data_IF_901564934385
#
_entry.id   IF_901564934385
#
_cell.length_a   1.000
_cell.length_b   1.000
_cell.length_c   1.000
_cell.angle_alpha   90.00
_cell.angle_beta   90.00
_cell.angle_gamma   90.00
#
_symmetry.space_group_name_H-M   'P 1'
#
loop_
_entity.id
_entity.type
_entity.pdbx_description
1 polymer ?
#
# COMPACT_ATOMS: atom_id res chain seq x y z
N UNK A 1 2.25 -15.76 -18.25
CA UNK A 1 2.63 -13.68 -19.13
C UNK A 1 1.42 -13.12 -18.07
N UNK A 2 2.26 -12.12 -17.07
CA UNK A 2 1.78 -11.32 -16.44
C UNK A 2 0.81 -10.08 -17.22
N UNK A 3 -0.36 -9.93 -16.37
CA UNK A 3 -1.27 -9.18 -17.39
C UNK A 3 -1.16 -7.78 -16.77
N UNK A 4 -0.63 -6.77 -17.38
CA UNK A 4 -0.84 -5.50 -17.14
C UNK A 4 -2.53 -4.74 -17.29
N UNK A 5 -2.50 -4.59 -16.08
CA UNK A 5 -4.30 -4.29 -15.75
C UNK A 5 -4.07 -2.33 -16.09
N UNK A 6 -4.88 -2.31 -17.20
CA UNK A 6 -5.39 -0.59 -17.41
C UNK A 6 -6.10 -0.20 -16.47
N UNK A 7 -5.82 1.12 -16.22
CA UNK A 7 -6.94 1.79 -15.21
C UNK A 7 -7.82 3.16 -15.84
N UNK A 8 -9.03 3.10 -15.87
CA UNK A 8 -9.28 4.09 -17.02
C UNK A 8 -9.53 5.48 -16.74
N UNK A 9 -9.00 5.62 -15.48
CA UNK A 9 -9.13 6.93 -14.56
C UNK A 9 -10.09 6.53 -13.52
N UNK A 10 -10.65 5.08 -13.36
CA UNK A 10 -11.60 4.85 -12.33
C UNK A 10 -10.96 4.72 -11.17
N UNK A 11 -9.64 4.81 -11.16
CA UNK A 11 -8.96 3.36 -10.36
C UNK A 11 -8.95 4.00 -8.76
N UNK A 12 -9.03 5.28 -8.81
CA UNK A 12 -8.85 5.81 -7.37
C UNK A 12 -10.33 5.62 -6.45
N UNK A 13 -11.38 5.59 -7.40
CA UNK A 13 -12.64 5.45 -7.57
C UNK A 13 -13.01 3.80 -7.23
N UNK A 14 -12.85 3.17 -7.41
CA UNK A 14 -12.40 1.51 -7.25
C UNK A 14 -11.58 1.10 -6.06
N UNK A 15 -10.66 1.93 -5.96
CA UNK A 15 -10.00 1.78 -4.80
C UNK A 15 -10.24 2.64 -3.45
N UNK A 16 -11.38 3.30 -3.51
CA UNK A 16 -12.14 4.20 -2.35
C UNK A 16 -11.46 5.06 -2.07
N UNK A 17 -10.16 5.83 -2.83
CA UNK A 17 -9.60 6.57 -2.50
C UNK A 17 -9.88 8.28 -2.88
N UNK A 18 -10.13 9.33 -2.16
CA UNK A 18 -10.04 10.72 -2.21
C UNK A 18 -9.07 11.30 -2.70
N UNK A 19 -8.24 11.71 -4.26
CA UNK A 19 -7.39 12.36 -4.18
C UNK A 19 -7.23 13.80 -3.52
N UNK A 20 -8.61 14.69 -3.77
CA UNK A 20 -8.60 15.47 -2.75
C UNK A 20 -9.19 15.76 -1.94
N UNK A 21 -9.12 14.25 -0.78
CA UNK A 21 -9.28 14.58 0.42
C UNK A 21 -8.96 15.55 1.60
N UNK A 22 -9.19 16.32 1.96
CA UNK A 22 -8.79 17.66 2.47
C UNK A 22 -8.67 16.93 4.28
N UNK A 23 -9.20 15.63 4.54
CA UNK A 23 -9.38 15.29 5.89
C UNK A 23 -7.66 14.44 6.44
N UNK A 24 -7.14 13.54 5.04
CA UNK A 24 -6.06 12.87 5.44
C UNK A 24 -4.80 13.50 5.90
N UNK A 25 -4.62 15.27 5.83
CA UNK A 25 -3.60 15.93 6.51
C UNK A 25 -3.76 16.08 7.92
N UNK A 26 -4.93 16.02 8.67
CA UNK A 26 -5.14 16.43 9.61
C UNK A 26 -4.88 15.09 10.76
N UNK A 27 -5.31 13.47 10.22
CA UNK A 27 -5.12 12.55 11.11
C UNK A 27 -3.47 11.85 10.68
N UNK A 28 -3.35 12.43 10.03
CA UNK A 28 -1.87 11.86 9.70
C UNK A 28 -0.39 12.30 10.68
N UNK A 29 -0.73 14.34 10.77
CA UNK A 29 0.26 14.52 11.39
C UNK A 29 0.10 14.60 13.06
N UNK A 30 -0.80 15.15 13.75
CA UNK A 30 -1.26 15.33 14.79
C UNK A 30 -0.85 14.11 16.46
N UNK A 31 0.00 14.40 15.92
CA UNK A 31 0.46 13.23 17.20
C UNK A 31 -0.14 12.12 17.89
N UNK A 32 -0.59 11.11 17.07
CA UNK A 32 -1.21 10.07 17.83
C UNK A 32 -0.13 8.67 17.59
N UNK A 33 -0.49 7.90 18.76
CA UNK A 33 0.06 6.65 18.59
C UNK A 33 0.15 5.96 17.83
N UNK A 34 -0.89 5.88 17.00
CA UNK A 34 -0.77 5.05 16.26
C UNK A 34 0.10 5.50 14.37
N UNK A 35 0.54 6.70 14.56
CA UNK A 35 1.20 7.29 13.63
C UNK A 35 2.70 6.35 14.24
N UNK A 36 3.31 6.27 14.99
CA UNK A 36 3.95 5.77 15.79
C UNK A 36 4.30 3.83 15.91
N UNK A 37 3.03 3.72 15.85
CA UNK A 37 2.83 2.30 15.44
C UNK A 37 3.49 2.05 14.09
N UNK A 38 2.57 2.86 13.37
CA UNK A 38 2.56 2.97 11.63
C UNK A 38 4.11 2.99 11.42
N UNK A 39 4.70 3.86 11.30
CA UNK A 39 6.29 4.05 11.28
C UNK A 39 7.31 2.74 11.63
N UNK A 40 6.82 2.26 12.90
CA UNK A 40 7.66 0.80 13.42
C UNK A 40 7.62 -0.22 12.11
N UNK A 41 6.32 -0.70 12.05
CA UNK A 41 5.50 -1.15 11.39
C UNK A 41 6.18 -1.22 9.95
N UNK A 42 6.49 -0.02 8.89
CA UNK A 42 6.93 0.30 8.11
C UNK A 42 8.29 0.11 8.09
N UNK A 43 9.61 0.44 9.47
CA UNK A 43 10.83 -0.24 9.55
C UNK A 43 10.33 -1.72 9.54
N UNK A 44 9.92 -2.19 10.06
CA UNK A 44 9.25 -3.71 10.20
C UNK A 44 9.42 -4.16 8.73
N UNK A 45 8.88 -3.48 8.12
CA UNK A 45 8.01 -4.29 6.93
C UNK A 45 9.66 -4.16 5.78
N UNK A 46 10.19 -2.89 5.78
CA UNK A 46 11.40 -2.67 4.84
C UNK A 46 12.25 -3.52 5.76
N UNK A 47 12.46 -4.18 6.64
CA UNK A 47 13.40 -5.15 6.97
C UNK A 47 13.00 -6.73 6.34
N UNK A 48 12.14 -6.72 6.61
CA UNK A 48 11.51 -8.29 6.02
C UNK A 48 11.47 -8.47 4.42
N UNK A 49 11.88 -7.02 3.66
CA UNK A 49 11.25 -6.65 2.63
C UNK A 49 12.59 -7.34 2.33
N UNK A 50 14.06 -6.53 2.82
CA UNK A 50 15.14 -6.87 2.87
C UNK A 50 15.51 -8.52 2.58
N UNK A 51 15.42 -8.99 3.63
CA UNK A 51 15.37 -10.20 4.09
C UNK A 51 14.69 -10.91 2.97
N UNK A 52 13.30 -10.85 2.80
CA UNK A 52 12.92 -11.67 1.69
C UNK A 52 13.37 -11.39 0.03
N UNK A 53 14.18 -10.64 -0.32
CA UNK A 53 14.38 -10.43 -1.63
C UNK A 53 15.64 -9.81 -2.07
N UNK A 54 16.48 -9.60 -0.64
CA UNK A 54 17.71 -8.97 -1.01
C UNK A 54 17.97 -8.02 -1.48
N UNK A 55 16.45 -6.89 -1.24
CA UNK A 55 16.71 -5.34 -1.81
C UNK A 55 15.24 -4.73 -1.28
N UNK A 56 15.03 -3.68 -1.44
CA UNK A 56 13.69 -3.00 -1.33
C UNK A 56 14.03 -1.83 -2.45
N UNK A 57 13.10 -2.41 -3.56
CA UNK A 57 12.81 -1.97 -4.74
C UNK A 57 11.89 -1.14 -4.60
N UNK A 58 11.39 -0.19 -5.60
CA UNK A 58 10.43 0.79 -6.03
C UNK A 58 10.01 -0.24 -7.31
N UNK A 59 8.54 0.15 -7.61
CA UNK A 59 7.83 -0.89 -8.54
C UNK A 59 8.21 -1.85 -9.32
N UNK A 60 8.36 -2.95 -7.99
CA UNK A 60 8.81 -4.15 -8.52
C UNK A 60 7.91 -5.44 -7.29
N UNK A 61 8.15 -6.47 -7.34
CA UNK A 61 7.98 -7.42 -6.71
C UNK A 61 8.10 -7.53 -5.18
N UNK A 62 9.31 -6.55 -4.62
CA UNK A 62 9.52 -6.07 -3.39
C UNK A 62 8.94 -5.22 -2.96
N UNK A 63 8.73 -3.98 -3.93
CA UNK A 63 7.65 -3.08 -3.28
C UNK A 63 6.29 -3.23 -2.89
N UNK A 64 5.76 -4.02 -3.99
CA UNK A 64 4.30 -4.29 -3.96
C UNK A 64 4.26 -5.80 -2.36
N UNK A 65 5.02 -6.05 -2.18
CA UNK A 65 4.88 -7.14 -1.09
C UNK A 65 5.54 -6.02 0.61
N UNK A 66 6.57 -5.06 0.48
CA UNK A 66 6.36 -4.58 1.00
C UNK A 66 5.28 -3.40 1.89
N UNK A 67 4.12 -2.89 0.54
CA UNK A 67 3.20 -2.55 0.92
C UNK A 67 1.69 -3.01 1.44
N UNK A 68 2.06 -4.25 0.83
CA UNK A 68 0.78 -5.71 1.70
C UNK A 68 1.70 -5.62 2.66
N UNK A 69 2.41 -6.42 3.31
CA UNK A 69 2.78 -6.62 4.54
C UNK A 69 2.49 -5.38 5.68
N UNK A 70 3.08 -4.38 5.05
CA UNK A 70 2.54 -2.83 6.06
C UNK A 70 1.07 -2.67 6.56
N UNK A 71 0.42 -3.18 5.59
CA UNK A 71 -1.18 -2.55 5.48
C UNK A 71 -1.28 -3.55 6.10
N UNK A 72 -1.25 -5.50 5.71
CA UNK A 72 -1.56 -6.10 6.59
C UNK A 72 -1.63 -6.00 8.04
N UNK A 73 0.04 -5.64 8.76
CA UNK A 73 0.20 -5.38 9.97
C UNK A 73 -0.48 -4.04 10.38
N UNK A 74 -0.63 -2.86 9.71
CA UNK A 74 -1.12 -1.69 10.28
C UNK A 74 -2.50 -2.22 10.59
N UNK A 75 -3.64 -3.26 9.65
CA UNK A 75 -4.90 -3.64 9.55
C UNK A 75 -4.91 -4.48 11.53
N UNK A 76 -4.02 -5.60 11.37
CA UNK A 76 -4.01 -6.03 12.90
C UNK A 76 -3.46 -5.70 14.12
N UNK A 77 -3.23 -4.56 14.04
CA UNK A 77 -2.69 -3.80 15.30
C UNK A 77 -3.37 -2.42 14.99
N UNK A 78 -4.12 -2.02 14.28
CA UNK A 78 -5.35 -0.53 14.52
C UNK A 78 -6.25 -0.98 14.00
N UNK A 79 -6.77 -1.84 13.48
CA UNK A 79 -8.20 -2.38 12.73
C UNK A 79 -7.48 -1.81 10.86
N UNK A 80 -9.18 -2.03 10.42
CA UNK A 80 -8.66 -2.13 8.94
C UNK A 80 -9.01 -0.68 8.65
N UNK A 81 -10.04 0.44 9.89
CA UNK A 81 -10.31 1.90 9.37
C UNK A 81 -9.09 2.46 9.42
N UNK A 82 -7.95 1.86 10.62
CA UNK A 82 -6.78 2.61 10.90
C UNK A 82 -5.83 2.49 9.76
N UNK A 83 -5.63 1.03 8.87
CA UNK A 83 -4.42 1.23 8.44
C UNK A 83 -5.18 1.54 6.70
N UNK A 84 -6.42 2.05 6.47
CA UNK A 84 -6.75 2.71 5.48
C UNK A 84 -6.43 4.15 5.27
N UNK A 85 -7.09 4.89 6.84
CA UNK A 85 -6.47 6.30 6.95
C UNK A 85 -4.92 6.85 7.26
N UNK A 86 -4.20 5.60 7.80
CA UNK A 86 -3.15 5.72 7.60
C UNK A 86 -2.79 5.85 6.15
N UNK A 87 -2.81 4.59 5.39
CA UNK A 87 -2.30 3.87 4.35
C UNK A 87 -2.39 5.05 3.16
N UNK A 88 -3.81 5.49 3.26
CA UNK A 88 -4.10 6.36 2.07
C UNK A 88 -3.65 7.98 2.10
N UNK A 89 -3.34 8.29 3.71
CA UNK A 89 -2.51 9.76 3.88
C UNK A 89 -0.89 9.46 3.84
N UNK A 90 -0.39 8.62 3.88
CA UNK A 90 1.05 8.09 3.50
C UNK A 90 1.31 8.61 1.70
N UNK A 91 0.26 7.53 1.39
CA UNK A 91 0.54 7.92 -0.58
C UNK A 91 -0.09 9.52 -0.95
N UNK A 92 -0.59 9.89 -0.18
CA UNK A 92 -1.43 11.46 -0.03
C UNK A 92 -0.23 12.62 0.32
N UNK A 93 0.17 12.48 1.48
CA UNK A 93 1.95 13.14 1.13
C UNK A 93 3.03 12.85 0.80
N UNK A 94 3.02 11.49 -0.12
CA UNK A 94 3.77 11.14 -0.95
C UNK A 94 3.51 12.12 -2.57
N UNK A 95 2.08 11.98 -2.83
CA UNK A 95 1.43 12.96 -3.47
C UNK A 95 1.90 14.45 -3.95
N UNK A 96 1.84 15.27 -2.56
CA UNK A 96 2.28 16.28 -2.37
C UNK A 96 3.28 16.75 -2.85
N UNK A 97 4.28 15.52 -2.32
CA UNK A 97 5.83 15.96 -2.46
C UNK A 97 6.23 15.60 -3.93
N UNK A 98 5.25 15.38 -5.13
CA UNK A 98 4.92 14.47 -6.37
C UNK A 98 4.88 15.91 -6.60
N UNK A 99 3.68 16.97 -6.27
CA UNK A 99 3.63 18.81 -6.65
C UNK A 99 4.53 19.49 -6.21
N UNK A 100 6.09 19.10 -5.88
CA UNK A 100 6.79 19.58 -4.89
C UNK A 100 8.17 18.71 -5.51
N UNK A 101 7.90 17.79 -6.49
CA UNK A 101 9.22 17.25 -7.35
C UNK A 101 9.70 15.80 -7.19
N UNK A 102 8.60 15.33 -6.54
CA UNK A 102 8.74 13.74 -6.22
C UNK A 102 8.62 12.89 -7.66
N UNK A 103 9.20 12.02 -7.88
CA UNK A 103 9.33 11.07 -9.34
C UNK A 103 7.88 10.20 -9.44
N UNK A 104 6.65 10.64 -8.25
CA UNK A 104 5.68 9.22 -8.23
C UNK A 104 4.69 9.36 -9.25
N UNK A 105 4.44 8.42 -9.94
CA UNK A 105 3.42 8.92 -11.39
C UNK A 105 2.10 8.14 -11.19
N UNK A 106 0.89 8.59 -11.20
CA UNK A 106 -0.28 8.52 -10.94
C UNK A 106 -0.77 6.72 -11.13
N UNK A 107 0.54 5.90 -11.98
CA UNK A 107 0.42 4.71 -12.26
C UNK A 107 1.30 3.83 -10.47
N UNK A 108 2.15 4.25 -10.32
CA UNK A 108 2.88 3.98 -9.19
C UNK A 108 2.03 4.30 -8.03
N UNK A 109 1.70 5.26 -7.20
CA UNK A 109 0.27 5.51 -6.42
C UNK A 109 -0.56 4.51 -6.53
N UNK A 110 -1.31 4.18 -7.62
CA UNK A 110 -2.72 3.46 -7.45
C UNK A 110 -1.75 2.00 -7.37
N UNK A 111 -0.64 1.68 -7.90
CA UNK A 111 0.06 0.24 -7.09
C UNK A 111 -0.16 0.27 -6.09
N UNK A 112 0.84 1.36 -5.22
CA UNK A 112 1.00 1.12 -3.90
C UNK A 112 -0.07 1.32 -2.94
N UNK A 113 -1.82 2.08 -3.71
CA UNK A 113 -2.77 1.61 -2.93
C UNK A 113 -3.82 0.60 -3.01
N UNK A 114 -3.03 -0.28 -4.42
CA UNK A 114 -3.67 -1.40 -4.47
C UNK A 114 -3.11 -2.55 -3.72
N UNK A 115 -1.74 -2.62 -3.69
CA UNK A 115 -1.14 -3.70 -2.70
C UNK A 115 -1.85 -3.70 -0.95
N UNK A 116 -1.70 -1.87 -0.48
CA UNK A 116 -2.50 -1.95 0.73
C UNK A 116 -3.35 -2.28 0.77
N UNK A 117 -4.61 -2.10 -0.05
CA UNK A 117 -6.25 -3.10 -0.13
C UNK A 117 -5.87 -4.04 0.25
N UNK A 118 -5.14 -5.08 -0.97
CA UNK A 118 -5.12 -6.83 -1.04
C UNK A 118 -4.11 -6.97 0.88
N UNK A 119 -3.57 -5.97 1.29
CA UNK A 119 -2.86 -6.49 2.64
C UNK A 119 -3.75 -6.71 3.70
N UNK A 120 -5.12 -5.49 3.79
CA UNK A 120 -6.04 -5.39 4.58
C UNK A 120 -6.85 -6.45 4.21
N UNK A 121 -7.70 -6.47 3.05
CA UNK A 121 -8.18 -7.89 2.88
C UNK A 121 -7.92 -9.12 3.57
N UNK A 122 -6.41 -9.36 2.85
CA UNK A 122 -5.81 -10.47 3.63
C UNK A 122 -5.68 -10.69 5.16
N UNK A 123 -6.09 -10.00 5.71
CA UNK A 123 -5.78 -9.27 7.77
C UNK A 123 -7.28 -10.22 7.87
N UNK A 124 -8.07 -9.59 7.13
CA UNK A 124 -9.50 -9.72 7.44
C UNK A 124 -10.10 -11.19 7.63
N UNK A 125 -9.45 -11.94 6.28
CA UNK A 125 -9.79 -13.30 6.00
C UNK A 125 -8.76 -14.13 6.60
N UNK A 126 -7.41 -13.85 7.44
CA UNK A 126 -6.66 -14.66 7.64
C UNK A 126 -6.14 -14.56 9.08
N UNK A 127 -6.90 -13.57 10.07
CA UNK A 127 -7.14 -12.91 11.59
C UNK A 127 -7.43 -14.13 12.41
N UNK A 128 -7.89 -14.98 11.87
CA UNK A 128 -8.23 -16.33 12.73
C UNK A 128 -7.09 -17.15 12.32
N UNK A 129 -6.56 -16.93 11.58
CA UNK A 129 -5.02 -18.44 11.13
C UNK A 129 -3.99 -18.43 11.63
N UNK A 130 -3.37 -19.48 11.80
CA UNK A 130 -2.01 -19.35 12.49
C UNK A 130 -0.94 -18.87 11.45
N UNK A 131 -1.30 -18.85 10.07
CA UNK A 131 -0.10 -18.82 9.23
C UNK A 131 0.15 -17.16 9.24
N UNK A 132 1.73 -17.06 9.52
CA UNK A 132 2.53 -16.11 9.30
C UNK A 132 2.49 -14.64 8.44
N UNK A 133 2.03 -14.03 8.83
CA UNK A 133 1.91 -12.98 7.79
C UNK A 133 2.67 -12.62 5.89
N UNK A 134 4.01 -13.00 6.97
CA UNK A 134 4.81 -13.16 5.79
C UNK A 134 5.00 -14.20 4.45
N UNK A 135 3.99 -15.03 4.74
CA UNK A 135 3.65 -16.55 3.70
C UNK A 135 2.46 -15.95 3.38
N UNK A 136 1.43 -15.53 3.87
CA UNK A 136 0.22 -14.72 3.45
C UNK A 136 0.41 -13.59 2.23
N UNK A 137 1.38 -13.04 2.34
CA UNK A 137 1.47 -12.24 1.55
C UNK A 137 2.03 -12.54 0.89
N UNK A 138 3.63 -13.33 0.61
CA UNK A 138 3.98 -13.86 -0.35
C UNK A 138 3.18 -15.14 -1.51
N UNK A 139 2.47 -15.50 -0.72
CA UNK A 139 1.56 -16.49 -1.62
C UNK A 139 0.61 -15.54 -2.27
N UNK A 140 0.33 -14.13 -1.79
CA UNK A 140 -0.76 -13.84 -2.76
C UNK A 140 -0.08 -12.55 -3.56
N UNK A 141 1.32 -12.23 -3.38
CA UNK A 141 2.48 -12.16 -4.37
C UNK A 141 2.89 -13.26 -5.59
N UNK A 142 3.01 -14.36 -5.20
CA UNK A 142 3.08 -15.85 -6.33
C UNK A 142 1.64 -15.97 -7.07
N UNK A 143 0.61 -15.67 -6.38
CA UNK A 143 -0.40 -16.14 -7.27
C UNK A 143 -0.96 -14.55 -8.12
N UNK A 144 -0.35 -13.37 -8.34
CA UNK A 144 -0.72 -12.34 -8.86
C UNK A 144 -1.68 -11.43 -8.16
N UNK A 145 -2.42 -11.40 -7.34
CA UNK A 145 -3.20 -11.16 -6.23
C UNK A 145 -2.54 -9.76 -6.17
N UNK A 146 -1.16 -9.23 -6.05
CA UNK A 146 -0.43 -8.33 -5.99
C UNK A 146 -0.17 -7.50 -7.01
N UNK A 147 -0.12 -5.56 -7.29
CA UNK A 147 0.17 -5.32 -8.36
C UNK A 147 2.04 -5.28 -8.24
N UNK A 148 2.74 -5.76 -8.76
CA UNK A 148 4.14 -5.27 -9.00
C UNK A 148 4.92 -4.42 -9.79
N UNK A 149 3.86 -3.79 -10.93
CA UNK A 149 4.71 -2.71 -11.84
C UNK A 149 3.29 -1.90 -11.92
N UNK A 150 3.58 -0.36 -12.03
CA UNK A 150 2.42 0.47 -12.21
C UNK A 150 1.42 0.60 -12.97
N UNK A 151 0.64 1.04 -12.14
CA UNK A 151 -1.00 0.60 -13.24
C UNK A 151 -0.47 1.92 -14.49
N UNK A 152 -0.88 1.07 -16.20
CA UNK A 152 -1.27 2.05 -17.13
C UNK A 152 -2.31 2.89 -16.96
N UNK A 153 -1.95 4.41 -16.40
CA UNK A 153 -3.31 5.39 -16.59
C UNK A 153 -3.64 6.08 -17.89
N UNK A 154 -4.31 5.96 -18.12
CA UNK A 154 -5.09 6.74 -19.84
C UNK A 154 -5.84 7.89 -19.33
N UNK A 155 -5.43 9.25 -18.97
CA UNK A 155 -5.94 10.14 -19.08
C UNK A 155 -7.06 10.06 -20.31
N UNK A 156 -8.29 10.68 -20.27
CA UNK A 156 -9.19 10.81 -20.95
C UNK A 156 -8.96 12.03 -21.44
N UNK A 157 -8.63 12.37 -22.42
CA UNK A 157 -8.49 13.95 -22.45
C UNK A 157 -10.22 14.33 -22.75
#
# INVERSE_FOLDING_TARGET
>A
MRKERICDGSGFKELNYDPDGRGDLWNAVANTEQAKIADKLATEAGNLTKKQFGKNGRSDDSDAFRHAYWSFMMAKKLGVEGAKNIGDGHETASLRSYYQGSDQTDGELLMDLHNNQIGRQLYERYKDSDLPPEKIIMDALNSGQLQTVPFKVRLKR
#
